data_IF_203783722609
#
_entry.id   IF_203783722609
#
_cell.length_a   1.000
_cell.length_b   1.000
_cell.length_c   1.000
_cell.angle_alpha   90.00
_cell.angle_beta   90.00
_cell.angle_gamma   90.00
#
_symmetry.space_group_name_H-M   'P 1'
#
loop_
_entity.id
_entity.type
_entity.pdbx_description
1 polymer ?
#
# COMPACT_ATOMS: atom_id res chain seq x y z
N UNK A 1 10.24 -9.90 -7.04
CA UNK A 1 8.74 -9.99 -6.41
C UNK A 1 8.50 -11.04 -5.84
N UNK A 2 8.21 -10.91 -4.25
CA UNK A 2 8.26 -11.82 -3.81
C UNK A 2 6.72 -11.60 -2.95
N UNK A 3 6.02 -13.48 -3.02
CA UNK A 3 4.19 -13.42 -2.16
C UNK A 3 4.46 -13.44 -0.91
N UNK A 4 3.78 -12.55 0.05
CA UNK A 4 3.55 -12.84 1.21
C UNK A 4 2.49 -13.16 1.96
N UNK A 5 1.28 -12.72 1.23
CA UNK A 5 0.11 -13.62 1.34
C UNK A 5 -0.75 -13.78 0.07
N UNK A 6 -1.42 -15.02 0.29
CA UNK A 6 -2.73 -15.54 -0.92
C UNK A 6 -3.90 -16.18 -0.05
N UNK A 7 -4.60 -15.52 -0.32
CA UNK A 7 -6.40 -16.49 0.34
C UNK A 7 -6.84 -15.66 -0.84
N UNK A 8 -8.58 -16.82 -0.73
CA UNK A 8 -9.76 -16.51 -1.76
C UNK A 8 -10.12 -15.35 -0.63
N UNK A 9 -10.97 -14.60 -1.03
CA UNK A 9 -11.63 -13.56 -0.29
C UNK A 9 -13.15 -12.99 -1.55
N UNK A 10 -13.87 -12.08 -0.14
CA UNK A 10 -14.20 -11.15 -1.46
C UNK A 10 -13.41 -9.44 -1.00
N UNK A 11 -14.05 -8.90 -2.06
CA UNK A 11 -13.91 -7.50 -2.26
C UNK A 11 -14.58 -6.75 -3.09
N UNK A 12 -14.57 -4.91 -2.89
CA UNK A 12 -15.26 -4.46 -3.77
C UNK A 12 -14.59 -2.67 -3.24
N UNK A 13 -14.71 -1.76 -4.34
CA UNK A 13 -14.28 -0.63 -4.59
C UNK A 13 -15.69 -0.26 -3.61
N UNK A 14 -15.15 0.73 -2.60
CA UNK A 14 -16.01 1.59 -1.63
C UNK A 14 -16.35 0.91 -0.88
N UNK A 15 -17.99 1.16 -0.14
CA UNK A 15 -18.51 0.74 0.80
C UNK A 15 -19.24 -0.60 1.12
N UNK A 16 -19.59 -1.50 1.79
CA UNK A 16 -20.36 -2.42 1.66
C UNK A 16 -21.49 -2.12 1.92
N UNK A 17 -22.49 -2.63 0.83
CA UNK A 17 -24.05 -2.13 1.49
C UNK A 17 -24.68 -3.14 1.83
N UNK A 18 -25.90 -3.54 2.47
CA UNK A 18 -26.84 -4.40 2.38
C UNK A 18 -26.43 -6.10 2.49
N UNK A 19 -27.00 -6.64 1.41
CA UNK A 19 -26.13 -7.60 2.01
C UNK A 19 -25.03 -8.09 0.86
N UNK A 20 -23.76 -8.03 1.88
CA UNK A 20 -22.25 -8.46 1.26
C UNK A 20 -21.98 -9.21 0.22
N UNK A 21 -22.86 -10.69 0.41
CA UNK A 21 -22.23 -11.41 -0.62
C UNK A 21 -22.40 -11.27 -1.88
N UNK A 22 -23.65 -10.26 -2.65
CA UNK A 22 -24.27 -9.58 -3.54
C UNK A 22 -23.69 -8.30 -4.26
N UNK A 23 -22.84 -7.53 -2.92
CA UNK A 23 -22.15 -5.76 -3.24
C UNK A 23 -20.65 -6.46 -3.44
N UNK A 24 -20.17 -7.50 -3.46
CA UNK A 24 -18.58 -7.88 -3.60
C UNK A 24 -18.52 -8.83 -4.14
N UNK A 25 -17.24 -9.16 -5.09
CA UNK A 25 -16.61 -9.41 -6.08
C UNK A 25 -15.92 -10.95 -5.95
N UNK A 26 -16.01 -12.22 -5.47
CA UNK A 26 -15.73 -13.43 -4.91
C UNK A 26 -14.05 -13.57 -5.79
N UNK A 27 -13.06 -13.86 -5.20
CA UNK A 27 -11.76 -14.06 -6.30
C UNK A 27 -10.51 -14.18 -5.09
N UNK A 28 -9.46 -13.59 -5.42
CA UNK A 28 -8.33 -14.08 -4.63
C UNK A 28 -7.46 -12.65 -3.97
N UNK A 29 -7.11 -12.38 -3.19
CA UNK A 29 -6.70 -11.53 -2.54
C UNK A 29 -5.13 -11.59 -2.64
N UNK A 30 -4.12 -11.33 -2.82
CA UNK A 30 -2.68 -11.46 -3.31
C UNK A 30 -2.11 -10.34 -2.66
N UNK A 31 -1.08 -10.65 -1.45
CA UNK A 31 0.09 -9.55 -1.16
C UNK A 31 1.47 -9.81 -1.58
N UNK A 32 1.82 -8.47 -2.01
CA UNK A 32 3.46 -8.89 -2.59
C UNK A 32 4.20 -7.91 -1.93
N UNK A 33 5.17 -7.46 -2.08
CA UNK A 33 6.27 -6.74 -1.80
C UNK A 33 6.38 -5.15 -2.37
N UNK A 34 5.26 -5.45 -3.55
CA UNK A 34 4.76 -4.37 -4.00
C UNK A 34 3.64 -3.68 -4.73
N UNK A 35 2.74 -4.67 -4.51
CA UNK A 35 1.25 -4.28 -4.57
C UNK A 35 0.19 -5.83 -4.23
N UNK A 36 -0.71 -4.92 -3.54
CA UNK A 36 -1.47 -5.55 -3.40
C UNK A 36 -2.80 -6.17 -4.36
N UNK A 37 -2.60 -7.23 -5.03
CA UNK A 37 -3.94 -7.49 -6.11
C UNK A 37 -4.80 -7.92 -5.44
N UNK A 38 -5.84 -7.90 -5.83
CA UNK A 38 -7.55 -8.29 -5.83
C UNK A 38 -7.98 -8.86 -7.34
N UNK A 39 -7.70 -10.14 -7.42
CA UNK A 39 -7.97 -10.56 -8.62
C UNK A 39 -9.79 -11.22 -8.73
N UNK A 40 -10.58 -11.21 -9.00
CA UNK A 40 -11.65 -11.45 -9.30
C UNK A 40 -12.07 -12.81 -10.36
N UNK A 41 -12.77 -13.41 -9.72
CA UNK A 41 -12.89 -14.92 -10.27
C UNK A 41 -13.90 -14.89 -11.17
N UNK A 42 -13.42 -15.38 -12.38
CA UNK A 42 -14.26 -15.73 -13.36
C UNK A 42 -14.99 -16.41 -13.50
N UNK A 43 -16.31 -15.83 -13.97
CA UNK A 43 -18.07 -16.36 -14.64
C UNK A 43 -18.05 -17.11 -15.31
N UNK A 44 -17.13 -17.07 -16.48
CA UNK A 44 -16.90 -18.49 -18.03
C UNK A 44 -17.07 -19.74 -17.38
N UNK A 45 -18.13 -20.41 -17.11
CA UNK A 45 -18.26 -21.52 -17.07
C UNK A 45 -18.54 -21.98 -18.78
N UNK A 46 -17.42 -22.54 -19.58
CA UNK A 46 -17.82 -23.17 -20.78
C UNK A 46 -16.97 -24.49 -20.47
N UNK A 47 -17.45 -25.43 -20.00
CA UNK A 47 -17.13 -26.85 -20.35
C UNK A 47 -15.90 -26.95 -20.16
N UNK A 48 -15.15 -27.34 -19.24
CA UNK A 48 -13.75 -28.67 -19.24
C UNK A 48 -13.52 -28.69 -18.03
N UNK A 49 -12.42 -30.14 -17.81
CA UNK A 49 -11.61 -30.65 -17.08
C UNK A 49 -10.48 -29.97 -16.80
N UNK A 50 -9.86 -29.18 -15.83
CA UNK A 50 -8.68 -28.87 -15.28
C UNK A 50 -8.79 -27.14 -14.64
N UNK A 51 -8.54 -26.73 -13.76
CA UNK A 51 -8.67 -25.68 -13.27
C UNK A 51 -7.15 -25.11 -13.24
N UNK A 52 -7.18 -24.16 -14.28
CA UNK A 52 -5.86 -23.00 -14.72
C UNK A 52 -5.59 -21.86 -14.21
N UNK A 53 -4.86 -21.22 -14.27
CA UNK A 53 -4.66 -19.98 -13.65
C UNK A 53 -5.34 -18.76 -14.85
N UNK A 54 -6.07 -19.35 -15.34
CA UNK A 54 -7.01 -18.60 -16.27
C UNK A 54 -8.07 -18.53 -15.65
N UNK A 55 -9.00 -18.67 -14.91
CA UNK A 55 -9.54 -18.55 -14.28
C UNK A 55 -10.11 -17.00 -13.40
N UNK A 56 -9.34 -16.41 -13.54
CA UNK A 56 -9.05 -14.98 -12.86
C UNK A 56 -8.57 -13.40 -13.88
N UNK A 57 -9.48 -13.13 -13.69
CA UNK A 57 -9.71 -11.67 -14.28
C UNK A 57 -8.81 -10.65 -13.13
N UNK A 58 -7.91 -10.19 -14.37
CA UNK A 58 -7.68 -8.74 -13.14
C UNK A 58 -8.65 -7.75 -13.05
N UNK A 59 -8.75 -7.96 -11.60
CA UNK A 59 -9.67 -6.62 -10.53
C UNK A 59 -8.67 -5.04 -10.69
N UNK A 60 -7.97 -5.05 -8.96
CA UNK A 60 -7.64 -3.99 -8.66
C UNK A 60 -5.86 -4.13 -8.52
N UNK A 61 -5.00 -3.65 -8.50
CA UNK A 61 -3.49 -3.69 -8.30
C UNK A 61 -2.83 -2.64 -7.64
N UNK A 62 -3.05 -2.23 -6.34
CA UNK A 62 -3.09 -1.57 -5.73
C UNK A 62 -1.40 -1.47 -4.97
N UNK A 63 -0.45 -0.38 -6.01
CA UNK A 63 1.00 -0.22 -5.02
C UNK A 63 0.89 -0.08 -3.63
N UNK A 64 1.83 -0.63 -3.04
CA UNK A 64 2.02 -0.04 -1.41
C UNK A 64 1.78 1.12 -0.62
N UNK A 65 3.06 1.32 -1.79
CA UNK A 65 3.48 2.95 -1.58
C UNK A 65 1.80 4.25 -1.97
N UNK A 66 0.99 3.33 -2.56
CA UNK A 66 0.02 4.70 -2.84
C UNK A 66 -1.15 3.90 -1.40
N UNK A 67 -0.93 2.92 -0.69
CA UNK A 67 -2.00 3.07 0.62
C UNK A 67 -1.39 3.79 1.69
N UNK A 68 -2.56 4.43 2.02
CA UNK A 68 -2.69 5.39 3.14
C UNK A 68 -2.66 4.98 4.11
N UNK A 69 -3.69 3.99 4.55
CA UNK A 69 -4.37 3.76 5.44
C UNK A 69 -5.27 2.48 5.36
N UNK A 70 -4.68 1.15 6.35
CA UNK A 70 -5.16 0.02 6.40
C UNK A 70 -5.99 -0.37 7.91
N UNK A 71 -7.12 -0.71 7.93
CA UNK A 71 -7.47 -1.03 9.43
C UNK A 71 -8.91 -2.05 9.35
N UNK A 72 -8.99 -2.84 9.86
CA UNK A 72 -10.60 -3.34 10.58
C UNK A 72 -11.64 -2.87 10.43
N UNK A 73 -13.04 -3.17 9.71
CA UNK A 73 -14.34 -2.21 10.24
C UNK A 73 -15.30 -2.75 10.00
N UNK A 74 -15.79 -3.12 11.53
CA UNK A 74 -17.17 -3.83 11.63
C UNK A 74 -17.85 -2.90 10.86
N UNK A 75 -19.23 -3.45 9.38
CA UNK A 75 -20.40 -2.76 9.10
C UNK A 75 -21.14 -3.84 9.11
N UNK A 76 -22.29 -3.68 10.09
CA UNK A 76 -23.37 -4.38 10.78
C UNK A 76 -22.80 -5.62 11.11
N UNK A 77 -23.41 -6.57 10.44
CA UNK A 77 -22.62 -8.08 11.05
C UNK A 77 -20.91 -8.50 10.39
N UNK A 78 -20.87 -8.16 9.53
CA UNK A 78 -19.33 -8.43 8.51
C UNK A 78 -18.29 -7.31 9.07
N UNK A 79 -16.67 -8.46 9.19
CA UNK A 79 -16.14 -7.13 9.18
C UNK A 79 -15.31 -7.23 8.20
N UNK A 80 -14.67 -6.19 8.04
CA UNK A 80 -13.86 -5.83 6.73
C UNK A 80 -12.81 -5.19 7.01
N UNK A 81 -11.57 -5.22 6.08
CA UNK A 81 -10.62 -4.86 5.99
C UNK A 81 -10.76 -3.56 4.84
N UNK A 82 -10.68 -2.04 5.56
CA UNK A 82 -10.34 -1.20 4.62
C UNK A 82 -9.21 -0.65 4.64
N UNK A 83 -9.03 -0.37 2.81
CA UNK A 83 -8.23 0.34 2.60
C UNK A 83 -8.13 1.57 1.77
N UNK A 84 -7.25 2.70 2.04
CA UNK A 84 -7.79 3.91 1.70
C UNK A 84 -6.46 4.40 1.16
N UNK A 85 -6.79 4.60 -0.06
CA UNK A 85 -5.31 5.32 -0.97
C UNK A 85 -5.04 6.36 -0.58
N UNK A 86 -3.84 7.14 -1.14
CA UNK A 86 -3.51 8.58 -1.91
C UNK A 86 -4.29 9.27 -2.28
N UNK A 87 -4.74 8.31 -3.39
CA UNK A 87 -5.78 9.15 -4.83
C UNK A 87 -7.09 9.05 -4.42
N UNK A 88 -7.31 8.76 -3.23
CA UNK A 88 -8.87 9.03 -2.79
C UNK A 88 -9.83 7.61 -3.07
N UNK A 89 -9.10 6.60 -3.41
CA UNK A 89 -9.51 5.37 -3.56
C UNK A 89 -10.33 4.75 -2.12
N UNK A 90 -11.39 4.04 -2.06
CA UNK A 90 -11.30 3.32 -0.84
C UNK A 90 -11.60 1.26 -1.50
N UNK A 91 -11.20 0.51 -0.98
CA UNK A 91 -11.40 -0.64 -0.46
C UNK A 91 -11.73 -1.12 0.56
N UNK A 92 -12.65 -2.77 0.14
CA UNK A 92 -12.94 -3.39 1.16
C UNK A 92 -12.78 -4.91 1.08
N UNK A 93 -12.24 -5.32 1.93
CA UNK A 93 -11.80 -6.60 1.59
C UNK A 93 -12.64 -7.49 2.82
N UNK A 94 -12.91 -8.50 3.09
CA UNK A 94 -13.41 -9.38 3.58
C UNK A 94 -13.41 -10.91 3.12
N UNK A 95 -12.84 -11.46 4.44
CA UNK A 95 -12.21 -13.19 4.64
C UNK A 95 -13.54 -13.98 5.23
N UNK A 96 -14.96 -13.14 5.37
CA UNK A 96 -15.97 -13.64 6.25
C UNK A 96 -16.46 -14.93 5.42
N UNK A 97 -16.42 -16.04 6.61
CA UNK A 97 -17.45 -17.26 6.73
C UNK A 97 -18.47 -17.46 7.21
N UNK A 98 -19.63 -18.19 7.15
CA UNK A 98 -20.47 -17.87 7.81
C UNK A 98 -20.78 -18.16 9.52
N UNK A 99 -19.57 -18.17 9.83
CA UNK A 99 -19.21 -18.68 11.36
C UNK A 99 -18.71 -17.25 12.17
N UNK A 100 -18.05 -16.38 11.75
CA UNK A 100 -16.83 -15.61 11.98
C UNK A 100 -17.42 -14.45 11.73
N UNK A 101 -17.67 -14.34 10.60
CA UNK A 101 -18.25 -13.24 9.90
C UNK A 101 -17.20 -12.18 9.42
N UNK A 102 -16.28 -12.88 9.55
CA UNK A 102 -14.69 -12.20 9.14
C UNK A 102 -13.87 -11.31 10.19
N UNK A 103 -14.30 -11.54 11.36
CA UNK A 103 -14.07 -10.74 12.77
C UNK A 103 -12.30 -11.14 12.56
N UNK A 104 -11.79 -12.33 12.73
CA UNK A 104 -10.48 -12.73 13.19
C UNK A 104 -9.84 -11.94 11.69
N UNK A 105 -10.38 -12.96 10.86
CA UNK A 105 -9.14 -12.87 9.48
C UNK A 105 -9.36 -11.15 9.15
N UNK A 106 -10.53 -10.07 9.39
CA UNK A 106 -9.74 -8.89 9.24
C UNK A 106 -8.96 -8.16 10.33
N UNK A 107 -8.61 -8.46 11.38
CA UNK A 107 -7.76 -8.01 12.26
C UNK A 107 -6.42 -8.48 11.56
N UNK A 108 -6.31 -9.75 11.34
CA UNK A 108 -4.93 -10.33 10.81
C UNK A 108 -4.43 -9.89 9.19
N UNK A 109 -5.53 -9.94 8.24
CA UNK A 109 -4.73 -9.44 6.79
C UNK A 109 -4.93 -7.65 7.23
N UNK A 110 -5.77 -7.08 8.02
CA UNK A 110 -4.96 -5.35 8.33
C UNK A 110 -3.41 -5.61 9.28
N UNK A 111 -2.95 -6.78 9.77
CA UNK A 111 -1.59 -6.45 10.59
C UNK A 111 -0.57 -7.28 9.31
N UNK A 112 -0.88 -7.89 8.68
CA UNK A 112 0.06 -8.78 7.51
C UNK A 112 0.10 -7.30 6.34
N UNK A 113 -1.24 -6.44 5.95
CA UNK A 113 -0.91 -5.57 5.01
C UNK A 113 0.05 -4.42 5.34
N UNK A 114 -0.22 -3.76 7.24
CA UNK A 114 0.49 -2.85 7.53
C UNK A 114 2.03 -3.27 7.87
N UNK A 115 2.27 -4.25 8.43
CA UNK A 115 3.64 -4.43 8.78
C UNK A 115 4.61 -4.85 7.36
N UNK A 116 3.72 -5.34 7.02
CA UNK A 116 4.63 -5.64 5.12
C UNK A 116 4.97 -4.36 4.45
N UNK A 117 3.71 -3.32 4.31
CA UNK A 117 3.84 -1.65 4.02
C UNK A 117 5.21 -1.09 4.80
N UNK A 118 5.50 -0.90 6.48
CA UNK A 118 6.45 -0.79 7.35
C UNK A 118 7.57 -1.64 6.71
N UNK A 119 7.50 -2.93 6.70
CA UNK A 119 9.17 -3.39 6.18
C UNK A 119 9.33 -2.66 5.06
N UNK A 120 8.68 -2.90 3.75
CA UNK A 120 8.99 -1.79 2.25
C UNK A 120 9.58 -0.48 2.71
N UNK A 121 8.70 -0.01 3.48
CA UNK A 121 9.68 1.59 3.76
C UNK A 121 10.50 1.52 4.86
N UNK A 122 11.08 0.75 5.58
CA UNK A 122 12.31 0.63 6.38
C UNK A 122 13.11 0.37 4.90
N UNK A 123 12.87 -1.48 4.74
CA UNK A 123 14.28 -1.23 3.17
C UNK A 123 14.30 -0.40 2.33
N UNK A 124 13.65 0.97 1.96
CA UNK A 124 13.84 1.50 0.96
C UNK A 124 14.68 3.10 2.18
N UNK A 125 14.36 3.37 3.09
CA UNK A 125 15.15 4.43 3.88
C UNK A 125 16.57 3.68 4.51
N UNK A 126 16.75 2.38 4.85
CA UNK A 126 18.56 1.63 4.61
C UNK A 126 19.16 1.96 3.37
N UNK A 127 18.38 2.18 2.17
CA UNK A 127 18.66 2.13 0.57
C UNK A 127 18.95 3.54 0.77
N UNK A 128 18.37 4.72 0.90
CA UNK A 128 18.77 6.17 1.14
C UNK A 128 19.96 6.12 2.03
N UNK A 129 20.09 5.49 2.90
CA UNK A 129 20.81 5.74 3.97
C UNK A 129 22.06 5.50 3.55
N UNK A 130 22.61 4.42 2.88
CA UNK A 130 23.43 4.04 2.08
C UNK A 130 24.12 4.37 1.22
N UNK A 131 23.08 5.23 0.27
CA UNK A 131 23.15 5.88 -0.63
C UNK A 131 23.52 7.34 -0.24
N UNK A 132 23.21 8.28 0.70
CA UNK A 132 24.33 8.99 1.71
C UNK A 132 25.97 9.20 1.67
N UNK A 133 26.40 8.10 1.74
CA UNK A 133 27.72 7.70 1.85
C UNK A 133 28.22 8.44 0.72
N UNK A 134 27.51 8.07 -0.52
CA UNK A 134 28.74 8.65 -1.74
C UNK A 134 27.94 9.80 -2.56
N UNK A 135 27.26 10.89 -1.84
CA UNK A 135 27.32 12.39 -2.07
C UNK A 135 27.23 13.41 -1.66
N UNK A 136 27.59 13.20 -0.30
CA UNK A 136 28.02 14.40 0.45
C UNK A 136 29.54 14.88 0.11
N UNK A 137 29.78 15.91 -1.00
CA UNK A 137 30.31 17.02 -1.74
C UNK A 137 30.11 18.04 -0.47
N UNK A 138 31.54 17.63 0.50
CA UNK A 138 30.76 18.51 2.19
C UNK A 138 31.64 20.55 1.52
N UNK A 139 31.34 20.94 0.71
CA UNK A 139 31.76 21.94 0.35
C UNK A 139 30.54 23.09 0.27
N UNK A 140 29.30 23.19 0.40
CA UNK A 140 28.18 24.32 0.07
C UNK A 140 28.36 24.61 1.49
N UNK A 141 28.19 25.98 1.61
CA UNK A 141 27.54 26.70 2.91
C UNK A 141 26.19 27.30 2.28
N UNK A 142 25.16 28.03 3.37
CA UNK A 142 24.21 28.60 3.04
C UNK A 142 24.70 30.18 3.86
N UNK A 143 23.18 30.97 3.42
CA UNK A 143 23.62 32.62 4.22
C UNK A 143 22.43 31.96 5.34
N UNK A 144 22.63 32.44 6.82
CA UNK A 144 22.13 32.41 7.51
C UNK A 144 21.13 33.09 7.26
N UNK A 145 21.19 34.73 6.92
CA UNK A 145 20.04 35.87 6.66
C UNK A 145 18.98 35.62 5.15
N UNK A 146 19.74 35.30 3.74
CA UNK A 146 19.10 35.28 3.08
C UNK A 146 19.61 33.96 2.11
N UNK A 147 19.64 32.91 2.80
CA UNK A 147 19.47 31.69 2.11
C UNK A 147 20.59 31.39 0.89
N UNK A 148 20.85 31.98 0.51
CA UNK A 148 21.91 32.05 -0.97
C UNK A 148 22.87 30.79 -0.58
N UNK A 149 23.31 30.39 -1.79
CA UNK A 149 24.65 29.52 -1.49
C UNK A 149 25.93 30.46 -1.42
N UNK A 150 26.74 30.12 -1.04
CA UNK A 150 28.17 30.73 -0.94
C UNK A 150 29.55 29.55 -0.57
N UNK A 151 30.70 30.29 -1.22
CA UNK A 151 31.68 29.87 -1.36
C UNK A 151 31.89 29.30 0.44
N UNK A 152 32.99 28.41 0.61
CA UNK A 152 33.56 28.10 1.74
C UNK A 152 33.88 29.07 2.70
N UNK A 153 34.71 29.25 1.76
CA UNK A 153 35.84 30.89 1.79
C UNK A 153 35.89 32.41 1.81
N UNK A 154 34.19 32.47 1.51
CA UNK A 154 33.46 33.88 1.66
C UNK A 154 33.22 34.54 3.33
N UNK A 155 33.81 35.47 3.78
CA UNK A 155 33.35 36.22 4.89
C UNK A 155 32.33 37.34 4.87
N UNK A 156 31.66 37.13 3.61
CA UNK A 156 30.49 38.08 3.72
C UNK A 156 29.58 37.29 2.20
N UNK A 157 28.46 37.50 2.63
CA UNK A 157 27.19 36.70 1.53
C UNK A 157 27.79 38.03 0.19
N UNK A 158 27.82 37.18 -0.79
CA UNK A 158 27.49 38.22 -2.00
C UNK A 158 26.15 39.00 -2.42
N UNK A 159 24.83 38.14 -1.96
CA UNK A 159 23.78 39.14 -2.41
C UNK A 159 23.13 39.46 -1.01
N UNK A 160 23.44 39.26 0.23
CA UNK A 160 23.12 40.62 1.20
C UNK A 160 24.06 41.04 1.80
N UNK A 161 25.47 41.20 1.86
CA UNK A 161 26.06 42.13 2.17
C UNK A 161 26.14 41.43 3.76
N UNK A 162 25.95 40.87 4.35
CA UNK A 162 26.12 40.28 5.80
C UNK A 162 27.33 39.62 6.08
N UNK A 163 27.83 39.70 7.14
CA UNK A 163 28.95 38.99 7.16
C UNK A 163 28.78 37.39 7.88
N UNK A 164 29.23 36.22 7.26
CA UNK A 164 28.94 34.94 7.44
C UNK A 164 29.72 33.78 8.81
#
# INVERSE_FOLDING_TARGET
MSLIYSSEGYFCENEVHGNWQFSMDLGIILLTNHHLSLLKKSNINLTEIGSSIDDYNEGYKIPLENIKKVYPLKQGKIHTVKIETRDNHDFSITLADNESYGKNNSEELSKIINSTILSVIKAEEMVLDSNKDLSYDKSTKYCKFCGSKISITANYCINCGMEL
#
